data_IF_003664202279
#
_entry.id   IF_003664202279
#
_cell.length_a   1.000
_cell.length_b   1.000
_cell.length_c   1.000
_cell.angle_alpha   90.00
_cell.angle_beta   90.00
_cell.angle_gamma   90.00
#
_symmetry.space_group_name_H-M   'P 1'
#
loop_
_entity.id
_entity.type
_entity.pdbx_description
1 polymer ?
#
# COMPACT_ATOMS: atom_id res chain seq x y z
N UNK A 1 15.32 12.65 -20.28
CA UNK A 1 17.14 12.67 -19.99
C UNK A 1 17.38 14.24 -21.39
N UNK A 2 17.05 14.09 -22.06
CA UNK A 2 17.86 15.32 -22.81
C UNK A 2 16.79 16.63 -22.36
N UNK A 3 16.39 17.05 -22.23
CA UNK A 3 15.59 18.38 -21.93
C UNK A 3 16.05 18.97 -21.07
N UNK A 4 16.78 17.93 -19.67
CA UNK A 4 17.96 19.25 -18.87
C UNK A 4 19.09 19.08 -18.56
N UNK A 5 19.77 18.46 -19.53
CA UNK A 5 21.31 18.84 -19.80
C UNK A 5 21.79 17.69 -18.58
N UNK A 6 21.64 16.58 -18.19
CA UNK A 6 21.84 16.24 -16.94
C UNK A 6 23.05 15.53 -16.82
N UNK A 7 24.30 16.18 -17.80
CA UNK A 7 25.33 15.06 -18.72
C UNK A 7 26.52 16.17 -17.17
N UNK A 8 27.25 15.34 -16.75
CA UNK A 8 28.39 15.22 -16.07
C UNK A 8 28.09 16.64 -14.77
N UNK A 9 27.71 17.52 -15.01
CA UNK A 9 27.68 18.76 -13.48
C UNK A 9 26.63 19.09 -12.88
N UNK A 10 25.31 17.81 -13.51
CA UNK A 10 24.22 17.70 -13.00
C UNK A 10 23.57 16.68 -12.65
N UNK A 11 24.64 15.88 -12.51
CA UNK A 11 24.31 14.98 -12.06
C UNK A 11 23.44 14.46 -10.50
N UNK A 12 23.36 15.42 -9.80
CA UNK A 12 22.95 15.62 -8.22
C UNK A 12 21.55 15.89 -8.67
N UNK A 13 21.14 16.73 -9.61
CA UNK A 13 19.75 16.47 -9.52
C UNK A 13 18.95 14.96 -9.56
N UNK A 14 19.20 14.59 -10.63
CA UNK A 14 19.26 12.81 -10.78
C UNK A 14 18.74 12.05 -9.09
N UNK A 15 19.76 12.42 -8.32
CA UNK A 15 20.08 11.79 -7.18
C UNK A 15 18.66 12.49 -6.06
N UNK A 16 19.04 13.83 -6.25
CA UNK A 16 18.02 14.94 -5.22
C UNK A 16 16.92 14.41 -5.52
N UNK A 17 16.38 14.59 -7.27
CA UNK A 17 14.70 13.69 -7.37
C UNK A 17 14.38 12.61 -6.82
N UNK A 18 15.43 11.53 -6.62
CA UNK A 18 15.52 10.34 -6.03
C UNK A 18 15.20 9.95 -4.63
N UNK A 19 16.28 10.86 -4.07
CA UNK A 19 16.03 11.40 -2.78
C UNK A 19 14.60 11.96 -2.18
N UNK A 20 14.03 12.71 -2.96
CA UNK A 20 12.72 13.67 -3.14
C UNK A 20 11.54 12.50 -2.55
N UNK A 21 11.65 11.25 -3.47
CA UNK A 21 10.70 10.23 -3.95
C UNK A 21 11.26 9.81 -2.36
N UNK A 22 12.14 8.87 -2.07
CA UNK A 22 12.31 8.22 -1.05
C UNK A 22 12.21 8.57 0.43
N UNK A 23 12.36 10.41 0.45
CA UNK A 23 11.65 11.07 1.71
C UNK A 23 10.47 10.93 1.58
N UNK A 24 9.50 11.05 0.25
CA UNK A 24 7.66 10.77 0.24
C UNK A 24 7.41 9.77 0.29
N UNK A 25 8.19 8.55 -0.02
CA UNK A 25 7.73 7.06 0.87
C UNK A 25 7.88 7.17 2.05
N UNK A 26 8.72 7.54 3.02
CA UNK A 26 9.06 7.71 4.39
C UNK A 26 7.27 8.23 4.69
N UNK A 27 7.58 9.00 4.51
CA UNK A 27 6.44 10.18 5.11
C UNK A 27 5.15 9.09 4.74
N UNK A 28 4.60 9.17 3.87
CA UNK A 28 3.75 8.50 3.15
C UNK A 28 3.49 6.79 3.64
N UNK A 29 4.88 6.20 4.20
CA UNK A 29 4.28 4.99 4.93
C UNK A 29 3.51 5.25 6.30
N UNK A 30 4.19 6.41 6.77
CA UNK A 30 4.10 6.89 8.60
C UNK A 30 2.43 7.21 8.18
N UNK A 31 1.81 7.67 7.43
CA UNK A 31 0.52 8.67 7.22
C UNK A 31 -0.20 7.72 7.26
N UNK A 32 -0.18 7.03 5.84
CA UNK A 32 -1.17 6.38 5.36
C UNK A 32 -1.35 4.94 6.00
N UNK A 33 -0.67 4.68 7.16
CA UNK A 33 -0.86 3.52 8.10
C UNK A 33 -2.05 4.19 8.90
N UNK A 34 -1.65 5.42 9.47
CA UNK A 34 -2.90 6.17 10.18
C UNK A 34 -3.87 6.34 9.52
N UNK A 35 -4.17 6.60 8.50
CA UNK A 35 -5.65 7.21 7.73
C UNK A 35 -5.84 5.49 7.27
N UNK A 36 -4.78 4.59 6.96
CA UNK A 36 -5.59 3.01 7.01
C UNK A 36 -6.58 2.53 7.92
N UNK A 37 -5.75 2.80 8.86
CA UNK A 37 -6.43 2.30 10.17
C UNK A 37 -7.88 2.88 10.58
N UNK A 38 -8.09 4.12 10.60
CA UNK A 38 -8.92 5.07 10.51
C UNK A 38 -10.15 5.33 9.63
N UNK A 39 -9.85 5.26 8.52
CA UNK A 39 -10.90 5.35 7.11
C UNK A 39 -11.10 4.00 6.61
N UNK A 40 -9.98 3.07 6.67
CA UNK A 40 -10.38 1.75 5.73
C UNK A 40 -9.40 1.23 4.71
N UNK A 41 -8.95 0.14 4.47
CA UNK A 41 -7.90 -0.14 3.71
C UNK A 41 -8.06 -0.31 2.89
N UNK A 42 -9.30 -0.20 1.90
CA UNK A 42 -9.76 0.20 0.23
C UNK A 42 -9.41 1.47 0.14
N UNK A 43 -10.21 2.22 1.01
CA UNK A 43 -10.12 3.90 1.14
C UNK A 43 -8.82 4.80 0.75
N UNK A 44 -7.70 3.82 1.84
CA UNK A 44 -6.69 4.77 2.11
C UNK A 44 -5.28 4.33 0.61
N UNK A 45 -5.57 2.85 0.46
CA UNK A 45 -5.27 2.32 -1.00
C UNK A 45 -5.70 3.51 -2.44
N UNK A 46 -6.89 3.74 -2.87
CA UNK A 46 -7.75 4.39 -3.46
C UNK A 46 -7.34 5.94 -3.36
N UNK A 47 -7.69 6.20 -2.83
CA UNK A 47 -6.64 7.53 -2.45
C UNK A 47 -5.38 8.12 -2.45
N UNK A 48 -4.25 7.01 -1.80
CA UNK A 48 -2.75 7.04 -2.66
C UNK A 48 -2.31 6.71 -3.48
N UNK A 49 -3.50 5.93 -4.49
CA UNK A 49 -3.22 5.42 -5.46
C UNK A 49 -3.66 6.49 -6.44
N UNK A 50 -4.96 7.40 -6.32
CA UNK A 50 -5.00 8.59 -6.81
C UNK A 50 -4.10 9.57 -6.76
N UNK A 51 -3.26 10.27 -5.40
CA UNK A 51 -2.57 11.05 -5.58
C UNK A 51 -1.08 11.06 -6.33
N UNK A 52 -0.77 9.10 -6.20
CA UNK A 52 0.44 8.73 -7.43
C UNK A 52 -0.20 9.05 -8.75
N UNK A 53 -1.25 8.83 -9.27
CA UNK A 53 -1.40 8.97 -10.85
C UNK A 53 -1.58 10.50 -11.32
N UNK A 54 -1.91 11.15 -10.19
CA UNK A 54 -1.98 12.41 -10.71
C UNK A 54 -0.62 13.34 -10.14
N UNK A 55 -0.11 12.98 -9.42
CA UNK A 55 0.91 13.94 -9.36
C UNK A 55 1.78 13.22 -10.39
N UNK A 56 2.19 11.73 -11.01
CA UNK A 56 2.65 11.47 -12.21
C UNK A 56 2.65 11.93 -13.25
N UNK A 57 1.18 12.06 -13.61
CA UNK A 57 0.85 12.74 -14.47
C UNK A 57 1.21 14.27 -14.88
N UNK A 58 1.10 14.36 -13.91
CA UNK A 58 1.09 15.96 -13.46
C UNK A 58 2.94 16.61 -13.70
N UNK A 59 3.74 15.78 -13.54
CA UNK A 59 5.58 15.85 -13.90
C UNK A 59 5.37 16.30 -15.36
N UNK A 60 4.55 15.36 -15.96
CA UNK A 60 5.25 15.53 -17.56
C UNK A 60 4.92 17.09 -17.84
N UNK A 61 3.81 17.91 -17.53
CA UNK A 61 3.64 19.67 -17.72
C UNK A 61 4.05 20.48 -17.08
N UNK A 62 5.08 20.10 -15.88
CA UNK A 62 6.30 21.08 -15.07
C UNK A 62 7.39 21.10 -15.94
N UNK A 63 8.21 22.55 -16.02
CA UNK A 63 9.34 22.46 -16.33
C UNK A 63 9.62 23.65 -15.44
N UNK A 64 9.82 23.19 -13.99
CA UNK A 64 10.07 23.69 -13.12
C UNK A 64 10.41 22.81 -11.89
N UNK A 65 12.25 23.01 -12.05
CA UNK A 65 12.73 21.73 -11.04
C UNK A 65 12.39 21.21 -9.83
N UNK A 66 12.13 22.54 -9.05
CA UNK A 66 11.66 22.49 -7.64
C UNK A 66 10.49 21.64 -7.59
N UNK A 67 9.84 22.05 -8.51
CA UNK A 67 8.06 21.70 -8.25
C UNK A 67 8.07 20.46 -8.70
N UNK A 68 8.95 19.77 -9.77
CA UNK A 68 9.67 18.64 -10.56
C UNK A 68 9.24 17.86 -9.12
N UNK A 69 10.81 18.01 -8.06
CA UNK A 69 11.15 17.33 -6.90
C UNK A 69 10.12 17.16 -5.89
N UNK A 70 9.08 18.51 -6.05
CA UNK A 70 8.00 18.29 -5.00
C UNK A 70 6.73 17.29 -5.36
N UNK A 71 6.75 16.88 -6.68
CA UNK A 71 5.58 15.96 -7.44
C UNK A 71 6.15 14.81 -7.19
N UNK A 72 7.78 14.53 -6.77
CA UNK A 72 8.00 13.32 -7.01
C UNK A 72 8.10 12.90 -5.52
N UNK A 73 8.15 13.78 -4.48
CA UNK A 73 7.72 13.56 -3.19
C UNK A 73 6.66 13.19 -3.28
N UNK A 74 5.26 13.76 -3.52
CA UNK A 74 3.94 13.15 -3.43
C UNK A 74 3.74 11.81 -4.42
N UNK A 75 4.27 11.63 -5.33
CA UNK A 75 4.23 10.31 -5.79
C UNK A 75 5.10 8.84 -4.90
N UNK A 76 6.14 9.51 -4.31
CA UNK A 76 6.79 8.33 -3.61
C UNK A 76 5.68 8.26 -2.08
N UNK A 77 5.15 9.15 -1.95
CA UNK A 77 4.31 8.90 -0.43
C UNK A 77 3.06 8.36 -0.76
N UNK A 78 2.84 8.77 -2.31
CA UNK A 78 1.24 7.69 -2.81
C UNK A 78 1.97 6.41 -3.10
N UNK A 79 2.97 6.09 -3.70
CA UNK A 79 3.36 4.69 -3.88
C UNK A 79 3.30 3.95 -2.22
N UNK A 80 3.78 4.83 -1.74
CA UNK A 80 4.27 3.99 0.03
C UNK A 80 2.78 3.63 0.70
N UNK A 81 1.77 4.48 0.19
CA UNK A 81 0.87 4.45 1.07
C UNK A 81 -0.35 3.48 0.32
N UNK A 82 -0.43 3.45 -1.13
CA UNK A 82 -0.86 2.05 -1.51
C UNK A 82 -0.23 0.67 -1.96
N UNK A 83 1.08 0.76 -1.99
CA UNK A 83 1.45 -0.75 -1.47
C UNK A 83 1.27 -1.19 -0.02
N UNK A 84 1.62 -0.25 1.27
CA UNK A 84 1.00 -0.70 2.77
C UNK A 84 -0.70 -1.39 2.46
N UNK A 85 -1.35 -0.31 2.12
CA UNK A 85 -2.91 -0.47 2.14
C UNK A 85 -2.97 -1.58 1.16
N UNK A 86 -2.94 -1.63 0.01
CA UNK A 86 -2.78 -3.41 -0.79
C UNK A 86 -2.45 -4.13 -0.22
N UNK A 87 -1.12 -4.26 0.14
CA UNK A 87 -0.43 -5.64 0.88
C UNK A 87 -1.67 -5.95 2.17
N UNK A 88 -1.34 -5.38 2.82
CA UNK A 88 -2.57 -5.38 4.50
C UNK A 88 -3.93 -6.12 4.19
N UNK A 89 -4.90 -4.72 2.87
CA UNK A 89 -5.91 -5.90 2.55
C UNK A 89 -5.82 -6.95 2.05
N UNK A 90 -5.22 -7.47 1.19
CA UNK A 90 -5.02 -8.89 0.74
C UNK A 90 -4.56 -9.88 2.11
N UNK A 91 -3.74 -9.40 3.02
CA UNK A 91 -3.22 -10.30 4.81
C UNK A 91 -4.96 -10.31 4.73
N UNK A 92 -5.67 -9.73 4.79
CA UNK A 92 -7.04 -9.65 5.69
C UNK A 92 -8.25 -10.46 5.03
N UNK A 93 -8.13 -10.57 3.57
CA UNK A 93 -8.65 -11.69 3.14
C UNK A 93 -8.53 -12.97 3.44
N UNK A 94 -7.35 -13.34 3.51
CA UNK A 94 -6.73 -14.58 3.41
C UNK A 94 -6.15 -15.02 4.75
N UNK A 95 -6.41 -16.08 4.98
CA UNK A 95 -5.88 -17.18 6.03
C UNK A 95 -4.15 -17.15 6.15
N UNK A 96 -3.90 -16.85 7.34
CA UNK A 96 -2.17 -16.91 8.33
C UNK A 96 -1.61 -18.04 7.29
N UNK A 97 -2.32 -19.69 6.95
CA UNK A 97 -1.65 -20.41 6.27
C UNK A 97 -1.03 -20.06 4.56
N UNK A 98 -1.61 -19.20 4.17
CA UNK A 98 -1.76 -18.71 2.90
C UNK A 98 -1.05 -17.39 2.70
N UNK A 99 -0.60 -16.44 3.48
CA UNK A 99 0.23 -15.20 2.92
C UNK A 99 1.21 -15.77 2.74
N UNK A 100 2.21 -16.61 3.17
CA UNK A 100 3.46 -16.89 2.40
C UNK A 100 3.62 -16.82 1.07
N UNK A 101 2.63 -17.50 0.67
CA UNK A 101 2.15 -17.62 -0.71
C UNK A 101 1.80 -16.31 -1.68
N UNK A 102 0.95 -16.09 -0.97
CA UNK A 102 0.66 -14.41 -1.76
C UNK A 102 1.82 -13.63 -1.67
N UNK A 103 2.68 -13.78 -0.91
CA UNK A 103 3.93 -12.37 -0.41
C UNK A 103 4.77 -13.12 -1.43
N UNK A 104 4.96 -14.02 -1.80
CA UNK A 104 5.73 -15.10 -3.20
C UNK A 104 5.52 -14.51 -4.44
N UNK A 105 3.77 -14.65 -4.51
CA UNK A 105 3.05 -14.30 -5.93
C UNK A 105 3.34 -12.63 -5.86
N UNK A 106 3.16 -11.86 -4.88
CA UNK A 106 3.05 -10.56 -5.03
C UNK A 106 5.14 -9.96 -5.39
N UNK A 107 5.85 -10.89 -4.77
CA UNK A 107 7.69 -10.79 -5.56
C UNK A 107 7.68 -10.89 -7.07
N UNK A 108 6.96 -12.17 -7.42
CA UNK A 108 6.91 -12.53 -9.11
C UNK A 108 6.38 -11.36 -9.72
N UNK A 109 4.94 -10.64 -9.06
CA UNK A 109 4.23 -9.83 -9.60
C UNK A 109 5.07 -8.28 -9.89
N UNK A 110 5.58 -8.23 -9.31
CA UNK A 110 6.47 -6.96 -8.70
C UNK A 110 7.80 -7.36 -10.01
N UNK A 111 8.50 -8.72 -9.94
CA UNK A 111 9.55 -8.50 -11.08
C UNK A 111 8.78 -8.48 -12.09
N UNK A 112 7.85 -9.16 -12.59
CA UNK A 112 7.58 -9.22 -14.40
C UNK A 112 7.26 -7.79 -14.72
N UNK A 113 6.31 -6.78 -13.07
CA UNK A 113 6.10 -5.46 -14.29
C UNK A 113 7.38 -4.89 -13.99
N UNK A 114 8.64 -4.65 -13.32
CA UNK A 114 9.89 -3.84 -13.38
C UNK A 114 10.20 -4.63 -15.08
N UNK A 115 9.88 -5.85 -15.31
CA UNK A 115 10.42 -6.26 -16.61
C UNK A 115 10.53 -5.64 -17.94
N UNK A 116 8.70 -5.86 -17.58
CA UNK A 116 7.84 -4.73 -18.81
C UNK A 116 8.26 -3.66 -18.80
N UNK A 117 8.25 -3.13 -17.61
CA UNK A 117 8.70 -1.78 -17.84
C UNK A 117 9.96 -1.50 -18.53
N UNK A 118 11.55 -2.03 -17.95
CA UNK A 118 12.25 -2.01 -18.68
C UNK A 118 12.05 -2.26 -20.13
N UNK A 119 11.35 -3.13 -20.80
CA UNK A 119 11.34 -3.16 -22.45
C UNK A 119 10.49 -2.13 -22.97
N UNK A 120 9.34 -1.29 -22.07
CA UNK A 120 8.98 -0.36 -22.60
C UNK A 120 9.80 1.07 -22.51
N UNK A 121 10.58 0.98 -21.68
CA UNK A 121 11.71 2.24 -21.60
C UNK A 121 12.67 2.18 -22.90
N UNK A 122 13.21 0.40 -23.30
CA UNK A 122 13.84 0.26 -24.07
C UNK A 122 13.42 0.87 -25.64
N UNK A 123 11.82 0.29 -25.85
CA UNK A 123 11.52 0.74 -27.29
C UNK A 123 11.12 2.59 -27.18
N UNK A 124 10.49 3.19 -26.46
CA UNK A 124 10.45 4.46 -26.32
C UNK A 124 11.63 5.20 -25.35
N UNK A 125 11.98 6.09 -25.80
CA UNK A 125 13.12 7.03 -25.37
C UNK A 125 12.58 8.29 -25.07
N UNK A 126 11.21 9.25 -25.68
CA UNK A 126 10.71 9.88 -25.13
C UNK A 126 10.46 9.98 -23.40
N UNK A 127 10.94 10.45 -22.70
CA UNK A 127 10.66 10.35 -21.44
C UNK A 127 9.15 10.85 -20.88
N UNK A 128 8.69 11.79 -21.25
CA UNK A 128 7.19 11.90 -21.14
C UNK A 128 5.90 10.95 -21.72
N UNK A 129 6.79 10.58 -22.63
CA UNK A 129 5.20 9.35 -23.53
C UNK A 129 5.60 8.32 -22.19
N UNK A 130 6.85 8.13 -21.88
CA UNK A 130 6.96 6.44 -20.74
C UNK A 130 6.16 7.45 -19.62
N UNK A 131 6.24 8.09 -18.81
CA UNK A 131 5.15 8.77 -17.94
C UNK A 131 3.98 8.93 -18.32
N UNK A 132 3.24 8.79 -19.11
CA UNK A 132 2.14 8.62 -19.52
C UNK A 132 1.91 7.38 -19.97
N UNK A 133 2.66 6.38 -20.44
CA UNK A 133 1.99 4.89 -20.82
C UNK A 133 2.30 4.41 -18.97
N UNK A 134 3.49 4.45 -18.18
CA UNK A 134 2.95 3.62 -17.02
C UNK A 134 1.50 4.28 -16.09
N UNK A 135 1.34 5.54 -16.17
CA UNK A 135 0.46 5.96 -15.50
C UNK A 135 -1.07 5.59 -16.42
N UNK A 136 -1.01 5.54 -17.66
CA UNK A 136 -1.99 4.85 -18.53
C UNK A 136 -2.91 3.81 -17.73
N UNK A 137 -2.53 2.75 -17.13
CA UNK A 137 -3.06 1.38 -16.37
C UNK A 137 -3.23 1.82 -15.58
N UNK A 138 -2.83 2.46 -14.56
CA UNK A 138 -3.11 3.39 -13.44
C UNK A 138 -4.74 4.13 -13.52
N UNK A 139 -5.16 5.17 -14.58
CA UNK A 139 -6.29 5.41 -14.55
C UNK A 139 -7.10 4.08 -14.83
N UNK A 140 -7.11 3.36 -15.25
CA UNK A 140 -7.93 2.30 -15.30
C UNK A 140 -8.40 1.43 -13.89
N UNK A 141 -7.30 1.82 -13.45
CA UNK A 141 -7.09 0.31 -12.09
C UNK A 141 -8.35 1.44 -10.91
N UNK A 142 -8.32 2.50 -10.88
CA UNK A 142 -9.16 3.43 -10.23
C UNK A 142 -10.44 3.09 -10.33
N UNK A 143 -10.96 2.85 -11.23
CA UNK A 143 -12.36 2.50 -12.24
C UNK A 143 -12.30 1.25 -11.08
N UNK A 144 -11.83 0.21 -11.20
CA UNK A 144 -11.98 -0.89 -10.40
C UNK A 144 -12.36 -0.90 -8.82
N UNK A 145 -12.10 0.19 -8.15
CA UNK A 145 -12.81 0.81 -6.77
C UNK A 145 -14.17 -0.01 -6.59
N UNK A 146 -14.54 -0.11 -7.63
CA UNK A 146 -16.11 -0.40 -7.03
C UNK A 146 -16.61 -2.22 -6.80
N UNK A 147 -15.50 -2.92 -7.50
CA UNK A 147 -15.27 -4.42 -7.26
C UNK A 147 -14.78 -5.02 -6.28
N UNK A 148 -13.91 -3.70 -5.40
CA UNK A 148 -13.26 -4.97 -4.59
C UNK A 148 -14.08 -4.05 -3.04
N UNK A 149 -13.62 -4.93 -2.40
CA UNK A 149 -14.76 -4.94 -1.23
C UNK A 149 -14.01 -4.52 0.13
N UNK A 150 -14.34 -4.09 1.11
CA UNK A 150 -13.82 -3.52 2.34
C UNK A 150 -13.11 -4.81 3.32
N UNK A 151 -12.55 -4.36 3.64
CA UNK A 151 -11.56 -5.37 4.75
C UNK A 151 -12.59 -6.06 5.60
N UNK A 152 -13.02 -7.27 5.73
CA UNK A 152 -13.33 -7.73 6.83
C UNK A 152 -13.28 -7.60 8.28
N UNK A 153 -12.09 -7.43 8.68
CA UNK A 153 -11.69 -7.43 9.64
C UNK A 153 -11.39 -5.90 10.11
N UNK A 154 -11.54 -4.89 9.52
CA UNK A 154 -11.91 -3.54 9.55
C UNK A 154 -13.04 -3.15 9.69
N UNK A 155 -13.81 -3.93 8.99
CA UNK A 155 -15.34 -3.66 9.36
C UNK A 155 -16.02 -4.52 10.42
N UNK A 156 -15.55 -5.39 11.02
CA UNK A 156 -15.70 -6.15 12.48
C UNK A 156 -15.18 -5.28 13.61
N UNK A 157 -13.88 -4.46 13.62
CA UNK A 157 -13.48 -3.73 14.30
C UNK A 157 -13.62 -2.08 14.65
N UNK A 158 -14.65 -1.66 13.37
CA UNK A 158 -15.50 -0.20 13.21
C UNK A 158 -16.70 -0.90 14.04
N UNK A 159 -17.27 -2.02 14.15
CA UNK A 159 -18.64 -2.17 14.52
C UNK A 159 -19.46 -2.26 13.20
N UNK A 160 -19.29 -2.28 12.12
CA UNK A 160 -19.88 -2.50 10.89
C UNK A 160 -20.01 -4.04 10.33
N UNK A 161 -20.78 -4.60 11.52
CA UNK A 161 -21.16 -6.37 11.50
C UNK A 161 -21.72 -6.83 10.22
N UNK A 162 -23.05 -5.91 9.89
CA UNK A 162 -23.32 -6.57 8.75
C UNK A 162 -22.61 -6.47 7.49
N UNK A 163 -21.68 -5.61 7.31
CA UNK A 163 -21.28 -5.30 6.08
C UNK A 163 -20.28 -6.47 6.08
N UNK A 164 -19.22 -6.65 7.35
CA UNK A 164 -17.97 -7.50 7.62
C UNK A 164 -19.01 -9.50 7.20
N UNK A 165 -20.48 -9.51 7.86
CA UNK A 165 -20.94 -10.53 7.22
C UNK A 165 -21.20 -10.67 5.78
N UNK A 166 -21.92 -9.30 5.13
CA UNK A 166 -21.55 -9.84 3.81
C UNK A 166 -20.75 -10.06 2.91
N UNK A 167 -19.54 -9.56 3.43
CA UNK A 167 -18.29 -9.63 2.60
C UNK A 167 -17.86 -11.09 2.99
N UNK A 168 -17.83 -11.70 3.54
CA UNK A 168 -17.37 -12.97 4.28
C UNK A 168 -18.46 -13.85 3.90
N UNK A 169 -19.68 -13.88 3.46
CA UNK A 169 -20.74 -14.77 2.78
C UNK A 169 -20.67 -14.59 1.03
N UNK A 170 -20.17 -13.34 1.02
CA UNK A 170 -19.48 -13.43 -0.78
C UNK A 170 -18.35 -14.33 -0.90
N UNK A 171 -17.61 -14.06 -0.35
CA UNK A 171 -16.22 -14.17 -0.35
C UNK A 171 -15.23 -15.33 0.21
N UNK A 172 -15.90 -15.78 1.02
CA UNK A 172 -15.58 -16.79 1.87
C UNK A 172 -15.52 -17.93 1.19
N UNK A 173 -14.65 -19.27 1.89
CA UNK A 173 -14.43 -20.34 1.37
C UNK A 173 -15.72 -21.30 1.34
N UNK A 174 -16.56 -21.52 -0.27
CA UNK A 174 -17.75 -22.57 0.06
C UNK A 174 -17.37 -24.28 -0.06
N UNK A 175 -16.72 -24.76 0.91
CA UNK A 175 -15.92 -26.13 0.96
C UNK A 175 -17.09 -26.44 1.75
N UNK A 176 -17.85 -27.45 0.67
CA UNK A 176 -19.09 -28.48 1.08
C UNK A 176 -20.41 -27.54 1.04
N UNK A 177 -21.32 -28.13 0.08
CA UNK A 177 -23.02 -27.64 0.52
C UNK A 177 -23.39 -27.05 1.33
N UNK A 178 -22.60 -26.71 2.46
CA UNK A 178 -23.55 -26.19 3.47
C UNK A 178 -23.25 -24.24 3.85
N UNK A 179 -24.11 -23.81 3.20
CA UNK A 179 -24.08 -22.08 3.65
C UNK A 179 -23.17 -22.16 4.75
N UNK A 180 -22.84 -21.20 5.06
CA UNK A 180 -22.23 -20.56 6.38
C UNK A 180 -23.40 -20.47 7.04
N UNK A 181 -23.58 -21.16 8.06
CA UNK A 181 -24.86 -20.68 9.18
C UNK A 181 -25.18 -19.59 9.41
N UNK A 182 -26.03 -18.21 8.91
CA UNK A 182 -25.76 -16.88 8.96
C UNK A 182 -25.99 -16.59 10.39
N UNK A 183 -26.77 -17.03 11.28
CA UNK A 183 -26.77 -16.90 12.26
C UNK A 183 -25.67 -17.24 13.17
N UNK A 184 -24.40 -18.27 12.54
CA UNK A 184 -23.73 -18.52 13.54
C UNK A 184 -22.70 -17.49 12.82
N UNK A 185 -22.32 -17.36 11.54
CA UNK A 185 -21.28 -16.42 11.79
C UNK A 185 -21.58 -14.88 12.06
N UNK A 186 -23.05 -14.66 12.61
CA UNK A 186 -23.23 -13.16 12.98
C UNK A 186 -22.44 -13.30 14.66
N UNK A 187 -23.09 -14.20 15.09
CA UNK A 187 -22.68 -14.67 16.75
C UNK A 187 -21.34 -14.74 16.61
N UNK A 188 -20.26 -15.48 16.34
CA UNK A 188 -19.17 -15.57 15.66
C UNK A 188 -18.64 -13.39 15.52
N UNK A 189 -19.14 -12.94 14.77
CA UNK A 189 -18.59 -11.94 14.30
C UNK A 189 -19.17 -11.06 15.71
N UNK A 190 -20.10 -11.11 16.39
CA UNK A 190 -20.35 -9.95 17.38
C UNK A 190 -18.87 -10.47 19.03
N UNK A 191 -19.30 -12.11 18.98
CA UNK A 191 -18.33 -12.23 20.05
C UNK A 191 -16.67 -11.76 20.02
N UNK A 192 -15.98 -12.11 18.45
CA UNK A 192 -14.93 -11.36 18.30
C UNK A 192 -14.74 -10.19 18.26
N UNK A 193 -15.71 -9.42 18.07
CA UNK A 193 -16.04 -7.95 18.55
C UNK A 193 -16.12 -7.30 19.91
N UNK A 194 -16.41 -7.80 20.25
CA UNK A 194 -16.05 -8.18 21.95
C UNK A 194 -14.85 -8.29 22.71
N UNK A 195 -14.29 -9.65 21.87
CA UNK A 195 -12.80 -9.83 22.20
C UNK A 195 -12.19 -8.68 22.08
N UNK A 196 -11.95 -7.98 20.85
CA UNK A 196 -11.31 -6.78 20.60
C UNK A 196 -11.88 -5.44 21.40
N UNK A 197 -12.74 -5.26 21.61
CA UNK A 197 -13.23 -3.77 22.60
C UNK A 197 -12.76 -4.81 24.23
N UNK A 198 -12.27 -5.65 24.56
CA UNK A 198 -12.31 -6.27 26.21
C UNK A 198 -10.87 -5.90 25.79
N UNK A 199 -10.21 -6.26 24.55
CA UNK A 199 -8.21 -5.91 24.50
C UNK A 199 -7.91 -4.48 24.61
N UNK A 200 -8.77 -3.48 23.49
CA UNK A 200 -8.12 -2.47 23.09
C UNK A 200 -8.62 -1.96 24.93
N UNK A 201 -10.07 -2.09 25.59
CA UNK A 201 -10.13 -1.73 27.42
C UNK A 201 -8.56 -1.71 27.69
N UNK A 202 -8.13 -2.81 27.98
CA UNK A 202 -7.22 -3.50 28.84
C UNK A 202 -6.02 -3.10 28.69
N UNK A 203 -5.88 -2.81 27.37
CA UNK A 203 -4.67 -2.49 26.52
C UNK A 203 -4.14 -1.02 26.95
N UNK A 204 -2.63 -1.02 27.76
CA UNK A 204 -2.31 0.63 27.42
C UNK A 204 -2.12 1.38 26.06
N UNK A 205 -2.14 2.54 26.34
CA UNK A 205 -2.27 3.42 25.00
C UNK A 205 -0.55 3.59 24.70
N UNK A 206 0.21 2.43 23.70
CA UNK A 206 1.71 2.40 23.33
C UNK A 206 1.31 3.79 22.20
N UNK A 207 2.65 4.17 22.28
CA UNK A 207 3.87 4.79 21.42
C UNK A 207 3.78 4.29 20.61
N UNK A 208 4.22 4.96 19.35
CA UNK A 208 5.14 4.48 18.46
C UNK A 208 6.68 4.05 19.25
N UNK A 209 7.05 5.37 19.74
CA UNK A 209 8.46 5.46 20.72
C UNK A 209 8.07 4.03 21.98
N UNK A 210 7.57 3.76 22.20
CA UNK A 210 7.23 2.69 23.86
C UNK A 210 8.14 0.73 22.76
N UNK A 211 7.80 1.15 20.94
CA UNK A 211 8.06 -0.20 20.32
C UNK A 211 9.83 -0.32 21.00
N UNK A 212 10.21 0.67 20.83
CA UNK A 212 11.55 0.77 20.86
C UNK A 212 12.30 0.71 22.79
N UNK A 213 11.22 0.77 23.19
CA UNK A 213 11.38 0.70 24.88
C UNK A 213 11.54 -1.11 24.90
N UNK A 214 11.06 -1.60 24.54
CA UNK A 214 10.56 -3.48 24.54
C UNK A 214 12.24 -3.84 24.12
N UNK A 215 12.86 -4.51 24.83
CA UNK A 215 14.01 -5.26 24.05
C UNK A 215 14.06 -6.71 22.98
N UNK A 216 13.10 -7.40 23.40
CA UNK A 216 12.46 -7.92 22.20
C UNK A 216 11.99 -7.22 20.73
N UNK A 217 11.01 -6.49 21.06
CA UNK A 217 10.77 -5.32 19.95
C UNK A 217 11.36 -5.17 19.56
N UNK A 218 12.50 -4.28 20.16
CA UNK A 218 13.62 -3.25 19.11
C UNK A 218 14.84 -4.18 18.53
N UNK A 219 14.83 -5.26 19.24
CA UNK A 219 15.46 -6.57 18.36
C UNK A 219 14.97 -6.96 17.24
N UNK A 220 13.80 -6.82 17.04
CA UNK A 220 12.63 -7.37 15.83
C UNK A 220 12.75 -5.86 14.99
N UNK A 221 12.89 -4.98 15.64
CA UNK A 221 12.61 -3.87 14.58
C UNK A 221 14.10 -3.43 13.87
N UNK A 222 14.88 -4.01 14.67
CA UNK A 222 16.82 -3.51 14.01
C UNK A 222 16.83 -4.59 13.06
N UNK A 223 16.62 -6.18 13.01
CA UNK A 223 16.21 -7.51 12.43
C UNK A 223 15.44 -6.74 10.58
N UNK A 224 14.15 -6.17 11.45
CA UNK A 224 13.55 -5.54 10.03
C UNK A 224 14.14 -4.61 9.50
N UNK A 225 14.57 -3.69 10.01
CA UNK A 225 15.15 -3.20 9.52
C UNK A 225 16.59 -3.19 8.76
N UNK A 226 17.29 -3.63 9.14
CA UNK A 226 18.25 -4.30 8.53
C UNK A 226 17.87 -5.33 7.59
N UNK A 227 17.29 -6.10 7.13
CA UNK A 227 16.43 -7.55 6.16
C UNK A 227 15.78 -6.04 4.73
N UNK A 228 15.39 -4.75 5.62
CA UNK A 228 14.93 -3.97 4.29
C UNK A 228 15.93 -3.02 3.76
N UNK A 229 16.64 -2.86 4.46
CA UNK A 229 18.17 -1.85 3.99
C UNK A 229 19.21 -3.35 3.29
N UNK A 230 19.34 -4.06 3.20
CA UNK A 230 19.42 -5.43 2.47
C UNK A 230 19.28 -5.48 1.07
N UNK A 231 17.70 -5.49 1.21
CA UNK A 231 16.80 -5.72 0.03
C UNK A 231 16.62 -4.38 -1.08
N UNK A 232 17.11 -3.61 -0.22
CA UNK A 232 16.82 -1.99 -1.42
C UNK A 232 18.24 -1.37 -1.37
N UNK A 233 19.27 -2.19 -1.14
CA UNK A 233 21.35 -1.65 -1.65
C UNK A 233 21.47 -3.01 -2.47
#
# INVERSE_FOLDING_TARGET
>A
LFQWNLICDRAYLGATLQSCFFAGMLIGSLVSGLISDAWGRKKCFYLSYALMVVAGVSCVFVDCISFFAFLRFVVGAGTAGAMLSRYVLICEFVGPKTRTLIAIYGGFTWMTTELVNFAVAFLVRDWKMLLLIYTAPGVLAIFLWRWIPESPRWLVAHGYVDGAHSVIVKYGPKKGKESVDSAALSDLIQSTRQDQIKEEKESKKYTPLDMLRGEKLRKWTCIILYQWYLTTT
#
